data_IF_483293839110
#
_entry.id   IF_483293839110
#
_cell.length_a   1.000
_cell.length_b   1.000
_cell.length_c   1.000
_cell.angle_alpha   90.00
_cell.angle_beta   90.00
_cell.angle_gamma   90.00
#
_symmetry.space_group_name_H-M   'P 1'
#
loop_
_entity.id
_entity.type
_entity.pdbx_description
1 polymer ?
#
# COMPACT_ATOMS: atom_id res chain seq x y z
N UNK A 1 14.35 25.93 21.19
CA UNK A 1 13.07 24.99 22.14
C UNK A 1 12.83 23.99 21.38
N UNK A 2 12.37 23.23 22.09
CA UNK A 2 11.92 21.98 21.28
C UNK A 2 11.22 22.22 19.99
N UNK A 3 11.35 21.31 19.06
CA UNK A 3 10.49 21.46 17.77
C UNK A 3 9.09 21.42 18.22
N UNK A 4 8.79 22.10 16.97
CA UNK A 4 7.39 22.76 16.81
C UNK A 4 6.49 20.75 16.78
N UNK A 5 5.25 21.03 17.27
CA UNK A 5 4.46 19.60 16.74
C UNK A 5 4.05 20.11 15.43
N UNK A 6 3.84 18.82 14.90
CA UNK A 6 3.31 18.75 13.76
C UNK A 6 2.22 19.54 13.03
N UNK A 7 2.03 20.36 12.14
CA UNK A 7 1.00 20.60 11.72
C UNK A 7 -0.10 19.94 11.46
N UNK A 8 -1.59 19.91 11.95
CA UNK A 8 -2.30 18.78 11.29
C UNK A 8 -2.95 19.41 9.83
N UNK A 9 -2.66 18.85 9.00
CA UNK A 9 -3.13 19.26 7.69
C UNK A 9 -4.91 18.68 7.33
N UNK A 10 -4.60 17.42 6.85
CA UNK A 10 -5.78 16.40 7.18
C UNK A 10 -6.54 15.65 8.30
N UNK A 11 -7.20 16.37 8.97
CA UNK A 11 -8.27 15.22 9.80
C UNK A 11 -8.81 14.64 9.08
N UNK A 12 -9.39 13.39 10.11
CA UNK A 12 -10.09 12.53 9.58
C UNK A 12 -11.01 12.44 11.00
N UNK A 13 -12.34 11.66 10.60
CA UNK A 13 -13.11 11.49 12.06
C UNK A 13 -13.72 9.79 11.21
N UNK A 14 -13.03 8.71 11.88
CA UNK A 14 -13.36 7.00 11.82
C UNK A 14 -14.76 6.93 11.68
N UNK A 15 -15.39 7.45 12.62
CA UNK A 15 -16.96 7.35 12.54
C UNK A 15 -17.34 8.14 11.30
N UNK A 16 -17.44 8.69 10.50
CA UNK A 16 -17.65 9.52 9.90
C UNK A 16 -17.31 8.60 8.25
N UNK A 17 -18.59 8.57 7.32
CA UNK A 17 -18.21 7.95 6.03
C UNK A 17 -16.98 9.05 5.17
N UNK A 18 -16.28 8.41 4.49
CA UNK A 18 -15.15 9.13 3.42
C UNK A 18 -15.91 10.99 2.67
N UNK A 19 -17.15 10.88 2.42
CA UNK A 19 -17.53 11.98 1.77
C UNK A 19 -18.35 13.03 2.99
N UNK A 20 -18.22 12.34 4.28
CA UNK A 20 -18.74 13.41 4.98
C UNK A 20 -17.63 13.77 5.98
N UNK A 21 -16.14 13.25 5.83
CA UNK A 21 -14.98 14.27 6.22
C UNK A 21 -15.27 15.44 5.94
N UNK A 22 -14.58 16.77 6.67
CA UNK A 22 -14.06 17.78 6.88
C UNK A 22 -13.94 18.44 5.43
N UNK A 23 -12.21 17.78 5.32
CA UNK A 23 -11.80 17.42 4.17
C UNK A 23 -12.32 16.31 3.29
N UNK A 24 -12.07 16.98 2.01
CA UNK A 24 -13.09 15.62 1.01
C UNK A 24 -11.72 14.89 0.86
N UNK A 25 -11.75 13.79 0.75
CA UNK A 25 -10.89 12.48 0.48
C UNK A 25 -11.33 12.51 -1.34
N UNK A 26 -10.21 11.96 -1.92
CA UNK A 26 -10.32 11.48 -3.19
C UNK A 26 -10.01 9.74 -3.37
N UNK A 27 -10.64 9.59 -4.37
CA UNK A 27 -9.86 7.68 -4.45
C UNK A 27 -9.50 7.40 -6.17
N UNK A 28 -9.16 8.75 -6.89
CA UNK A 28 -8.87 8.35 -8.36
C UNK A 28 -7.26 9.40 -8.49
N UNK A 29 -6.62 8.93 -9.53
CA UNK A 29 -5.17 9.80 -9.89
C UNK A 29 -6.18 10.17 -11.46
N UNK A 30 -6.32 11.68 -10.89
CA UNK A 30 -6.27 12.82 -11.94
C UNK A 30 -5.69 14.35 -12.22
N UNK A 31 -4.72 15.26 -12.65
CA UNK A 31 -4.14 16.64 -12.60
C UNK A 31 -5.53 17.11 -12.26
N UNK A 32 -6.54 17.27 -12.88
CA UNK A 32 -6.90 18.24 -12.49
C UNK A 32 -7.88 18.15 -11.01
N UNK A 33 -7.50 17.54 -10.31
CA UNK A 33 -8.38 17.28 -8.38
C UNK A 33 -7.49 18.22 -7.77
N UNK A 34 -8.51 19.27 -7.46
CA UNK A 34 -8.07 20.34 -6.33
C UNK A 34 -7.05 20.29 -5.35
N UNK A 35 -5.82 20.48 -4.91
CA UNK A 35 -5.56 20.63 -3.54
C UNK A 35 -6.74 21.19 -2.61
N UNK A 36 -6.39 20.05 -1.69
CA UNK A 36 -7.26 20.70 -0.42
C UNK A 36 -6.68 21.61 0.87
N UNK A 37 -5.24 21.65 0.57
CA UNK A 37 -4.32 22.53 1.58
C UNK A 37 -3.07 22.51 1.17
N UNK A 38 -2.06 23.93 1.17
CA UNK A 38 -0.64 23.90 1.23
C UNK A 38 0.05 23.67 2.07
N UNK A 39 1.44 22.99 1.84
CA UNK A 39 2.77 22.85 2.85
C UNK A 39 3.71 23.07 2.17
N UNK A 40 4.34 24.39 3.20
CA UNK A 40 5.96 24.30 2.72
C UNK A 40 7.01 23.39 3.02
N UNK A 41 7.94 23.84 1.76
CA UNK A 41 8.88 22.48 2.28
C UNK A 41 9.64 22.86 3.67
N UNK A 42 10.13 21.87 4.20
CA UNK A 42 10.86 21.70 5.55
C UNK A 42 9.77 22.06 6.76
N UNK A 43 8.19 22.54 6.21
CA UNK A 43 7.70 22.01 7.23
C UNK A 43 7.35 20.73 8.21
N UNK A 44 7.25 20.82 9.08
CA UNK A 44 7.07 19.47 9.48
C UNK A 44 5.21 19.12 9.58
N UNK A 45 4.39 18.29 8.98
CA UNK A 45 3.57 18.14 9.14
C UNK A 45 2.60 16.67 9.48
N UNK A 46 1.35 16.94 9.71
CA UNK A 46 0.23 15.51 10.03
C UNK A 46 -0.50 15.18 9.11
N UNK A 47 -0.89 14.24 8.46
CA UNK A 47 -2.08 13.72 7.59
C UNK A 47 -2.26 12.85 8.09
N UNK A 48 -4.02 12.89 8.23
CA UNK A 48 -4.35 11.49 9.01
C UNK A 48 -5.30 10.63 7.90
N UNK A 49 -5.34 9.56 8.01
CA UNK A 49 -6.23 8.32 6.59
C UNK A 49 -7.64 7.38 7.61
N UNK A 50 -8.37 7.41 7.02
CA UNK A 50 -9.17 6.49 6.71
C UNK A 50 -8.92 4.78 5.95
N UNK A 51 -9.16 4.30 7.31
CA UNK A 51 -8.44 2.79 6.25
C UNK A 51 -8.96 2.66 5.27
N UNK A 52 -8.68 1.93 3.83
CA UNK A 52 -9.00 2.09 2.69
C UNK A 52 -10.33 1.93 2.24
N UNK A 53 -10.91 0.97 2.33
CA UNK A 53 -12.47 1.11 2.34
C UNK A 53 -13.25 2.13 2.99
N UNK A 54 -12.69 2.71 3.59
CA UNK A 54 -13.35 4.23 4.26
C UNK A 54 -13.98 3.56 5.17
N UNK A 55 -13.86 2.55 5.87
CA UNK A 55 -14.37 2.29 7.32
C UNK A 55 -15.98 1.19 6.73
N UNK A 56 -15.48 0.16 6.07
CA UNK A 56 -16.53 -0.52 5.37
C UNK A 56 -16.22 -2.11 5.90
N UNK A 57 -15.10 -2.26 6.20
CA UNK A 57 -14.24 -3.38 7.31
C UNK A 57 -14.66 -3.18 8.75
N UNK A 58 -15.59 -4.74 9.37
CA UNK A 58 -15.84 -4.26 10.77
C UNK A 58 -15.04 -5.37 11.88
N UNK A 59 -14.71 -4.82 13.00
CA UNK A 59 -14.06 -5.56 14.19
C UNK A 59 -15.13 -6.44 14.19
N UNK A 60 -15.45 -7.50 13.53
CA UNK A 60 -16.74 -8.79 12.99
C UNK A 60 -15.81 -9.87 13.30
N UNK A 61 -16.49 -11.19 13.99
CA UNK A 61 -15.85 -12.47 13.06
C UNK A 61 -16.64 -12.92 12.05
N UNK A 62 -17.32 -11.88 11.17
CA UNK A 62 -17.65 -12.16 9.76
C UNK A 62 -16.96 -11.76 8.24
N UNK A 63 -16.93 -12.62 7.67
CA UNK A 63 -16.11 -12.25 6.47
C UNK A 63 -16.82 -12.11 4.96
N UNK A 64 -18.28 -11.22 5.45
CA UNK A 64 -19.35 -10.89 4.96
C UNK A 64 -18.72 -9.58 4.52
N UNK A 65 -18.35 -8.48 4.93
CA UNK A 65 -17.90 -7.49 4.30
C UNK A 65 -16.72 -7.49 3.54
N UNK A 66 -16.01 -8.14 3.89
CA UNK A 66 -14.93 -8.47 2.54
C UNK A 66 -15.60 -9.34 1.68
N UNK A 67 -16.33 -10.21 1.26
CA UNK A 67 -16.88 -11.06 0.60
C UNK A 67 -18.17 -10.08 -0.74
N UNK A 68 -18.55 -9.12 0.19
CA UNK A 68 -19.60 -8.28 -0.62
C UNK A 68 -18.98 -6.97 -0.82
N UNK A 69 -17.02 -6.09 -0.64
CA UNK A 69 -16.98 -5.35 -0.86
C UNK A 69 -17.05 -4.24 -2.17
N UNK A 70 -17.22 -3.54 -2.09
CA UNK A 70 -17.50 -2.63 -2.99
C UNK A 70 -15.72 -2.20 -3.44
N UNK A 71 -14.79 -2.63 -4.45
CA UNK A 71 -13.70 -2.31 -4.73
C UNK A 71 -13.77 -1.60 -5.90
N UNK A 72 -14.91 -1.11 -6.40
CA UNK A 72 -14.13 -0.01 -6.97
C UNK A 72 -14.81 1.30 -6.57
N UNK A 73 -14.77 1.45 -5.10
CA UNK A 73 -14.71 3.27 -4.02
C UNK A 73 -13.89 3.16 -3.48
N UNK A 74 -12.42 1.96 -3.82
CA UNK A 74 -11.18 1.79 -3.14
C UNK A 74 -9.87 2.64 -4.13
N UNK A 75 -8.64 3.19 -3.69
CA UNK A 75 -8.55 3.66 -2.28
C UNK A 75 -9.12 5.26 -1.78
N UNK A 76 -9.38 5.09 -0.60
CA UNK A 76 -9.69 6.74 -0.15
C UNK A 76 -8.49 7.42 0.32
N UNK A 77 -7.94 8.45 -0.24
CA UNK A 77 -6.72 8.97 -0.39
C UNK A 77 -6.79 10.28 0.63
N UNK A 78 -5.73 10.86 1.73
CA UNK A 78 -5.81 12.15 2.23
C UNK A 78 -5.24 12.88 1.12
N UNK A 79 -5.42 14.26 0.93
CA UNK A 79 -5.00 14.93 -0.10
C UNK A 79 -6.35 15.20 -1.35
N UNK A 80 -5.52 15.91 -2.65
CA UNK A 80 -4.07 16.35 -2.70
C UNK A 80 -3.55 17.62 -1.70
N UNK A 81 -2.29 17.28 -1.43
CA UNK A 81 -1.58 18.60 -0.98
C UNK A 81 -0.61 19.02 -2.13
N UNK A 82 -0.81 20.57 -2.25
CA UNK A 82 0.17 21.09 -3.22
C UNK A 82 1.27 21.93 -1.64
N UNK A 83 2.67 21.54 -2.56
CA UNK A 83 3.91 21.98 -1.96
C UNK A 83 4.38 23.03 -2.77
N UNK A 84 4.96 23.57 -2.02
CA UNK A 84 5.46 25.32 -2.14
C UNK A 84 6.55 25.46 -1.53
N UNK A 85 7.88 26.54 -2.07
CA UNK A 85 9.17 25.77 -1.77
C UNK A 85 9.00 27.55 -0.06
N UNK A 86 10.00 27.67 0.48
CA UNK A 86 9.53 28.81 0.91
C UNK A 86 9.20 30.22 0.73
N UNK A 87 9.47 30.47 -0.34
CA UNK A 87 9.26 31.63 -1.19
C UNK A 87 7.65 31.88 -1.24
N UNK A 88 7.06 30.59 -1.73
CA UNK A 88 5.94 30.51 -1.82
C UNK A 88 5.51 29.62 -3.42
N UNK A 89 6.57 29.40 -3.78
CA UNK A 89 6.98 29.02 -5.21
C UNK A 89 6.18 27.61 -5.42
N UNK A 90 5.45 26.96 -5.79
CA UNK A 90 5.12 25.81 -6.17
C UNK A 90 5.87 24.45 -6.87
N UNK A 91 6.16 23.65 -5.91
CA UNK A 91 6.89 22.77 -7.22
C UNK A 91 6.43 22.36 -8.79
N UNK A 92 7.34 22.38 -9.17
CA UNK A 92 6.66 22.08 -11.47
C UNK A 92 7.49 20.74 -11.60
N UNK A 93 6.78 20.55 -13.03
CA UNK A 93 7.28 19.29 -13.59
C UNK A 93 8.22 19.44 -13.95
N UNK A 94 8.91 17.96 -13.71
CA UNK A 94 10.30 18.17 -13.64
C UNK A 94 11.15 17.99 -12.19
N UNK A 95 10.49 18.65 -11.20
CA UNK A 95 11.26 18.47 -9.60
C UNK A 95 11.32 17.12 -9.44
N UNK A 96 11.86 16.88 -8.36
CA UNK A 96 11.70 15.74 -7.77
C UNK A 96 11.52 16.31 -6.03
N UNK A 97 10.36 15.63 -5.22
CA UNK A 97 9.73 15.56 -4.36
C UNK A 97 10.18 15.16 -3.14
N UNK A 98 11.29 14.87 -2.24
CA UNK A 98 11.51 14.14 -1.27
C UNK A 98 10.84 14.36 0.10
N UNK A 99 10.48 13.11 0.41
CA UNK A 99 9.70 13.22 1.47
C UNK A 99 9.97 12.29 2.56
N UNK A 100 10.12 12.96 3.60
CA UNK A 100 10.69 12.30 4.96
C UNK A 100 9.96 11.73 5.73
N UNK A 101 9.32 10.51 5.88
CA UNK A 101 8.28 9.68 6.87
C UNK A 101 8.91 9.82 8.19
N UNK A 102 8.42 10.89 8.86
CA UNK A 102 9.33 11.59 10.68
C UNK A 102 8.84 10.24 11.46
N UNK A 103 7.52 10.22 11.13
CA UNK A 103 7.00 9.75 12.57
C UNK A 103 5.18 9.23 11.79
N UNK A 104 5.15 7.79 12.23
CA UNK A 104 3.25 6.77 11.74
C UNK A 104 2.93 6.10 13.00
N UNK A 105 1.53 5.98 12.74
CA UNK A 105 1.01 4.82 13.60
C UNK A 105 -0.53 4.66 13.18
N UNK A 106 -1.08 4.23 13.95
CA UNK A 106 -2.30 4.04 14.10
C UNK A 106 -3.40 5.11 15.08
N UNK A 107 -4.30 5.60 14.58
CA UNK A 107 -5.05 6.84 15.14
C UNK A 107 -5.29 6.34 16.48
N UNK A 108 -5.41 7.51 17.63
CA UNK A 108 -5.20 7.45 19.25
C UNK A 108 -7.14 6.46 19.11
N UNK A 109 -7.31 5.61 19.68
CA UNK A 109 -8.63 4.82 20.28
C UNK A 109 -9.16 4.28 19.16
N UNK A 110 -8.48 3.98 17.80
CA UNK A 110 -8.78 3.17 16.32
C UNK A 110 -8.00 2.08 16.40
N UNK A 111 -7.22 1.70 17.87
CA UNK A 111 -5.64 0.64 17.39
C UNK A 111 -5.94 -0.87 17.29
N UNK A 112 -6.53 -0.66 15.98
CA UNK A 112 -6.69 -2.53 15.17
C UNK A 112 -6.75 -2.63 14.02
N UNK A 113 -6.63 -3.36 12.87
CA UNK A 113 -6.87 -3.31 12.16
C UNK A 113 -6.94 -4.88 11.49
N UNK A 114 -7.25 -5.17 9.90
CA UNK A 114 -7.16 -6.70 9.15
C UNK A 114 -6.89 -6.95 8.16
N UNK A 115 -6.50 -8.53 8.19
CA UNK A 115 -5.98 -8.88 6.94
C UNK A 115 -7.19 -9.79 6.40
N UNK A 116 -7.32 -9.37 5.11
CA UNK A 116 -7.94 -10.70 4.69
C UNK A 116 -7.84 -11.39 3.26
N UNK A 117 -8.76 -12.50 2.90
CA UNK A 117 -8.68 -13.04 1.61
C UNK A 117 -10.39 -12.89 0.80
N UNK A 118 -10.18 -12.23 -0.31
CA UNK A 118 -11.35 -12.10 -1.26
C UNK A 118 -12.07 -13.11 -1.62
N UNK A 119 -13.35 -13.27 -1.84
CA UNK A 119 -14.06 -13.99 -2.65
C UNK A 119 -12.50 -14.18 -3.86
N UNK A 120 -12.74 -15.00 -4.90
CA UNK A 120 -12.87 -15.36 -5.98
C UNK A 120 -13.36 -14.56 -7.17
N UNK A 121 -14.75 -14.21 -7.12
CA UNK A 121 -15.19 -13.41 -7.80
C UNK A 121 -15.73 -11.98 -7.70
N UNK A 122 -14.36 -11.96 -6.87
CA UNK A 122 -14.75 -10.14 -6.03
C UNK A 122 -13.46 -9.95 -5.75
N UNK A 123 -12.65 -9.97 -6.27
CA UNK A 123 -11.20 -9.36 -6.21
C UNK A 123 -10.32 -10.71 -6.41
N UNK A 124 -10.10 -11.55 -5.55
CA UNK A 124 -8.82 -12.65 -5.80
C UNK A 124 -8.22 -12.25 -5.15
N UNK A 125 -6.78 -12.87 -5.94
CA UNK A 125 -5.15 -12.55 -5.02
C UNK A 125 -4.60 -13.72 -5.53
N UNK A 126 -3.45 -13.56 -4.88
CA UNK A 126 -2.21 -14.72 -5.59
C UNK A 126 -2.06 -16.47 -5.47
N UNK A 127 -3.28 -16.47 -4.21
CA UNK A 127 -3.59 -17.88 -3.56
C UNK A 127 -5.22 -17.93 -4.36
N UNK A 128 -5.79 -17.65 -5.10
CA UNK A 128 -7.19 -17.44 -4.94
C UNK A 128 -7.36 -19.16 -5.88
N UNK A 129 -6.42 -19.44 -6.25
CA UNK A 129 -7.09 -20.78 -6.80
C UNK A 129 -7.16 -22.10 -5.37
N UNK A 130 -6.49 -21.67 -4.49
CA UNK A 130 -6.11 -22.35 -2.99
C UNK A 130 -7.42 -21.94 -2.18
N UNK A 131 -7.66 -20.50 -2.19
CA UNK A 131 -8.04 -19.96 -1.46
C UNK A 131 -9.55 -19.48 -1.70
N UNK A 132 -10.16 -19.74 -2.56
CA UNK A 132 -11.48 -18.75 -3.67
C UNK A 132 -12.57 -18.07 -2.55
N UNK A 133 -12.68 -18.37 -1.11
CA UNK A 133 -13.92 -18.13 -0.11
C UNK A 133 -12.92 -16.78 0.61
N UNK A 134 -13.84 -15.92 1.11
CA UNK A 134 -13.34 -14.81 1.39
C UNK A 134 -13.22 -15.03 2.89
N UNK A 135 -12.38 -15.00 3.59
CA UNK A 135 -11.99 -14.82 5.07
C UNK A 135 -10.84 -13.61 5.19
N UNK A 136 -11.02 -13.40 6.64
CA UNK A 136 -10.76 -12.33 7.63
C UNK A 136 -10.00 -12.73 9.00
N UNK A 137 -8.95 -11.67 9.20
CA UNK A 137 -8.49 -11.88 10.28
C UNK A 137 -8.28 -10.80 10.88
N UNK A 138 -8.96 -10.49 12.69
CA UNK A 138 -8.54 -9.21 13.25
C UNK A 138 -7.03 -8.85 13.85
N UNK A 139 -6.40 -8.12 13.95
CA UNK A 139 -5.44 -7.24 14.75
C UNK A 139 -5.39 -6.46 15.69
N UNK A 140 -5.40 -6.36 16.97
CA UNK A 140 -5.23 -5.87 17.68
C UNK A 140 -3.55 -5.22 17.96
N UNK A 141 -3.44 -4.04 18.33
CA UNK A 141 -2.42 -3.65 18.88
C UNK A 141 -2.04 -2.79 19.73
N UNK A 142 -0.64 -3.45 20.39
CA UNK A 142 -0.35 -3.12 21.78
C UNK A 142 0.66 -2.57 21.59
N UNK A 143 1.31 -0.91 21.82
CA UNK A 143 2.45 -0.14 21.45
C UNK A 143 2.68 -0.54 19.84
N UNK A 144 3.50 -1.36 19.79
CA UNK A 144 4.43 -1.72 18.78
C UNK A 144 3.65 -3.09 18.07
N UNK A 145 3.30 -3.73 18.90
CA UNK A 145 3.18 -5.36 18.94
C UNK A 145 1.50 -5.39 17.87
N UNK A 146 1.38 -6.30 17.24
CA UNK A 146 0.07 -7.16 16.95
C UNK A 146 -0.27 -8.22 16.84
N UNK A 147 -1.29 -8.73 17.70
CA UNK A 147 -2.00 -10.27 17.50
C UNK A 147 -3.28 -10.30 16.80
N UNK A 148 -3.80 -11.52 16.76
CA UNK A 148 -4.64 -12.26 16.59
C UNK A 148 -5.33 -12.52 17.14
N UNK A 149 -6.70 -12.88 17.21
CA UNK A 149 -7.58 -13.89 18.04
C UNK A 149 -7.77 -15.09 16.64
N UNK A 150 -7.94 -14.69 15.87
CA UNK A 150 -7.79 -15.94 14.40
C UNK A 150 -7.02 -16.42 14.16
N UNK A 151 -5.34 -16.58 14.58
CA UNK A 151 -4.60 -16.83 14.66
C UNK A 151 -3.84 -16.88 15.95
N UNK A 152 -4.09 -17.86 16.21
CA UNK A 152 -3.54 -17.74 18.44
C UNK A 152 -1.77 -18.18 17.99
N UNK A 153 -1.19 -17.72 18.99
CA UNK A 153 0.12 -17.88 19.29
C UNK A 153 1.05 -16.79 18.94
N UNK A 154 0.10 -16.21 18.03
CA UNK A 154 1.33 -15.28 17.17
C UNK A 154 1.28 -13.77 17.62
N UNK A 155 2.44 -13.13 18.09
CA UNK A 155 2.51 -11.92 18.09
C UNK A 155 4.02 -11.51 17.51
N UNK A 156 3.93 -10.29 16.56
CA UNK A 156 4.93 -9.59 16.27
C UNK A 156 4.98 -7.94 15.89
N UNK A 157 6.04 -7.26 16.26
CA UNK A 157 6.09 -6.01 16.03
C UNK A 157 6.20 -5.49 14.52
N UNK A 158 5.24 -4.25 14.60
CA UNK A 158 4.76 -3.90 12.99
C UNK A 158 5.89 -3.23 12.62
N UNK A 159 5.86 -3.51 11.14
CA UNK A 159 6.94 -2.68 10.04
C UNK A 159 5.69 -2.07 9.51
N UNK A 160 5.69 -0.69 10.33
CA UNK A 160 4.23 0.09 9.75
C UNK A 160 5.07 1.06 8.84
N UNK A 161 3.68 1.06 7.32
CA UNK A 161 4.25 1.92 6.58
C UNK A 161 2.53 2.44 6.00
N UNK A 162 2.82 3.44 4.80
CA UNK A 162 2.06 3.69 3.66
C UNK A 162 2.12 2.49 3.03
N UNK A 163 1.02 2.00 1.98
CA UNK A 163 0.82 1.08 1.29
C UNK A 163 0.77 2.03 -0.32
N UNK A 164 0.39 3.47 -0.06
CA UNK A 164 -0.02 4.28 -0.99
C UNK A 164 0.75 6.21 -0.62
N UNK A 165 1.58 6.07 -1.47
CA UNK A 165 2.27 7.43 -1.58
C UNK A 165 2.52 7.67 -2.76
N UNK A 166 2.35 9.41 -3.33
CA UNK A 166 2.04 9.42 -4.92
C UNK A 166 1.68 10.69 -4.82
N UNK A 167 2.49 11.50 -5.83
CA UNK A 167 2.05 13.06 -6.74
C UNK A 167 0.96 12.32 -8.09
N UNK A 168 0.42 13.86 -8.17
CA UNK A 168 -0.51 13.79 -9.66
C UNK A 168 0.12 13.52 -10.41
N UNK A 169 -0.51 12.72 -11.68
CA UNK A 169 0.01 12.48 -12.75
C UNK A 169 -0.10 13.53 -13.53
N UNK A 170 0.26 13.99 -14.67
CA UNK A 170 0.14 14.66 -15.89
C UNK A 170 -0.87 14.05 -16.95
N UNK A 171 -1.79 15.00 -17.73
CA UNK A 171 -2.55 14.63 -18.30
C UNK A 171 -1.85 13.48 -19.63
N UNK A 172 -0.79 13.77 -19.83
CA UNK A 172 -0.28 12.89 -20.59
C UNK A 172 0.09 11.60 -19.75
N UNK A 173 0.35 11.58 -18.72
CA UNK A 173 1.41 10.03 -18.16
C UNK A 173 0.27 9.53 -17.61
N UNK A 174 -1.39 10.04 -17.81
CA UNK A 174 -2.19 9.38 -17.00
C UNK A 174 -2.98 8.64 -18.68
N UNK A 175 -3.02 9.24 -19.71
CA UNK A 175 -3.39 8.69 -20.86
C UNK A 175 -2.16 7.40 -21.51
N UNK A 176 -1.39 7.95 -20.79
CA UNK A 176 -0.20 6.24 -21.26
C UNK A 176 -0.80 5.02 -20.16
N UNK A 177 -1.14 5.62 -18.76
CA UNK A 177 -2.13 4.55 -18.39
C UNK A 177 -2.62 3.79 -18.54
N UNK A 178 -3.72 4.95 -18.91
CA UNK A 178 -4.62 4.73 -20.05
C UNK A 178 -4.63 3.51 -20.80
N UNK A 179 -4.15 4.10 -21.91
CA UNK A 179 -4.04 3.06 -22.95
C UNK A 179 -3.55 1.83 -22.98
N UNK A 180 -2.26 1.89 -21.95
CA UNK A 180 -1.26 0.51 -21.50
C UNK A 180 -2.47 -0.40 -20.78
N UNK A 181 -3.45 0.27 -19.94
CA UNK A 181 -4.14 -0.88 -18.87
C UNK A 181 -4.97 -1.41 -19.59
N UNK A 182 -6.07 -0.71 -20.58
CA UNK A 182 -6.97 -0.75 -21.30
C UNK A 182 -6.72 -1.73 -22.08
N UNK A 183 -5.62 -1.88 -22.93
CA UNK A 183 -5.24 -2.88 -23.51
C UNK A 183 -5.31 -4.70 -22.96
N UNK A 184 -4.97 -4.44 -21.20
CA UNK A 184 -4.91 -5.68 -20.78
C UNK A 184 -6.32 -5.91 -20.21
N UNK A 185 -7.42 -4.79 -19.88
CA UNK A 185 -8.78 -4.79 -19.26
C UNK A 185 -9.63 -5.94 -20.06
N UNK A 186 -10.48 -6.56 -19.23
CA UNK A 186 -11.50 -7.48 -19.60
C UNK A 186 -12.94 -6.63 -18.64
N UNK A 187 -12.56 -5.50 -18.21
CA UNK A 187 -14.19 -4.93 -18.11
C UNK A 187 -13.52 -3.56 -16.95
N UNK A 188 -14.60 -2.54 -17.14
CA UNK A 188 -14.36 -1.30 -16.67
C UNK A 188 -15.67 -1.32 -14.95
N UNK A 189 -14.99 -0.46 -14.52
CA UNK A 189 -15.34 0.34 -13.12
C UNK A 189 -15.75 1.61 -12.47
N UNK A 190 -16.65 2.05 -11.78
CA UNK A 190 -17.37 2.82 -11.16
C UNK A 190 -15.97 4.11 -10.46
N UNK A 191 -16.23 5.06 -10.45
CA UNK A 191 -15.57 6.11 -10.27
C UNK A 191 -15.73 7.27 -9.36
N UNK A 192 -14.96 7.66 -8.50
CA UNK A 192 -15.21 9.02 -7.18
C UNK A 192 -14.42 10.12 -7.37
N UNK A 193 -14.46 11.70 -7.08
CA UNK A 193 -13.53 12.63 -7.55
C UNK A 193 -13.25 13.73 -6.34
N UNK A 194 -13.29 13.14 -5.42
CA UNK A 194 -12.90 14.47 -4.47
C UNK A 194 -14.08 15.20 -4.32
N UNK A 195 -13.90 16.94 -4.52
CA UNK A 195 -15.21 17.96 -4.07
C UNK A 195 -15.56 18.30 -5.22
N UNK A 196 -15.48 17.72 -6.37
CA UNK A 196 -16.30 17.50 -7.79
C UNK A 196 -17.63 16.85 -7.46
N UNK A 197 -18.74 18.14 -7.34
CA UNK A 197 -20.23 17.69 -7.30
C UNK A 197 -20.33 16.81 -8.39
N UNK A 198 -20.90 15.12 -7.89
CA UNK A 198 -21.14 14.36 -8.80
C UNK A 198 -22.16 14.77 -9.75
N UNK A 199 -22.57 14.65 -11.05
CA UNK A 199 -23.13 14.56 -12.32
C UNK A 199 -22.98 16.74 -12.85
N UNK A 200 -21.94 16.72 -12.34
CA UNK A 200 -21.72 18.21 -13.46
C UNK A 200 -20.81 17.87 -14.37
N UNK A 201 -20.71 18.68 -15.21
CA UNK A 201 -20.19 18.48 -16.67
C UNK A 201 -18.42 18.18 -16.32
N UNK A 202 -17.94 18.76 -15.35
CA UNK A 202 -16.29 18.69 -15.27
C UNK A 202 -16.27 17.11 -13.75
N UNK A 203 -16.99 17.07 -13.38
CA UNK A 203 -16.94 15.53 -13.15
C UNK A 203 -17.27 14.11 -14.05
N UNK A 204 -17.91 14.34 -14.75
CA UNK A 204 -17.90 13.42 -15.59
C UNK A 204 -16.79 13.75 -16.99
N UNK A 205 -16.12 14.68 -17.27
CA UNK A 205 -15.18 14.51 -17.83
C UNK A 205 -13.97 14.03 -17.31
N UNK A 206 -13.53 14.40 -15.78
CA UNK A 206 -12.30 13.43 -15.09
C UNK A 206 -12.92 12.34 -14.70
N UNK A 207 -14.31 12.04 -14.33
CA UNK A 207 -14.85 10.77 -14.07
C UNK A 207 -14.64 9.87 -14.90
N UNK A 208 -14.64 10.08 -16.44
CA UNK A 208 -14.33 8.96 -17.54
C UNK A 208 -12.92 9.15 -17.97
N UNK A 209 -11.80 9.69 -17.43
CA UNK A 209 -10.69 9.41 -17.75
C UNK A 209 -10.07 9.36 -16.56
N UNK A 210 -9.81 9.92 -15.13
CA UNK A 210 -9.49 8.98 -14.25
C UNK A 210 -9.07 7.69 -13.83
N UNK A 211 -7.84 7.47 -13.75
CA UNK A 211 -7.16 6.32 -13.26
C UNK A 211 -7.67 5.53 -11.79
N UNK A 212 -7.77 4.30 -11.91
CA UNK A 212 -7.82 3.55 -10.44
C UNK A 212 -6.44 4.00 -9.85
N UNK A 213 -6.57 4.00 -7.95
CA UNK A 213 -5.25 4.14 -7.34
C UNK A 213 -4.59 2.48 -7.04
N UNK A 214 -5.43 1.50 -7.94
CA UNK A 214 -4.89 -0.35 -7.50
C UNK A 214 -3.70 -0.21 -7.95
N UNK A 215 -2.75 -0.12 -8.87
CA UNK A 215 -1.64 -0.24 -8.88
C UNK A 215 -0.85 0.59 -8.69
N UNK A 216 0.58 0.58 -8.64
CA UNK A 216 1.92 1.35 -8.71
C UNK A 216 2.28 1.84 -9.88
N UNK A 217 2.74 2.80 -9.85
CA UNK A 217 3.02 3.47 -11.23
C UNK A 217 4.03 4.12 -10.88
N UNK A 218 4.73 5.11 -12.48
CA UNK A 218 5.55 5.94 -12.36
C UNK A 218 5.80 6.98 -11.24
N UNK A 219 4.84 7.46 -10.95
CA UNK A 219 4.30 8.21 -9.95
C UNK A 219 4.60 8.08 -8.11
N UNK A 220 4.63 6.65 -8.10
CA UNK A 220 4.05 5.80 -6.74
C UNK A 220 3.29 5.50 -6.42
N UNK A 221 2.16 5.62 -5.81
CA UNK A 221 1.05 5.30 -5.58
C UNK A 221 0.73 4.15 -4.97
N UNK A 222 0.00 3.01 -5.22
CA UNK A 222 -0.12 1.75 -4.34
C UNK A 222 1.41 1.15 -4.66
N UNK A 223 2.32 1.22 -3.80
CA UNK A 223 3.07 0.12 -4.06
C UNK A 223 3.71 -0.69 -3.44
N UNK A 224 2.79 -0.69 -2.15
CA UNK A 224 2.89 -1.99 -1.16
C UNK A 224 4.25 -2.67 -0.44
N UNK A 225 5.31 -1.22 -0.38
CA UNK A 225 6.79 -1.76 0.00
C UNK A 225 6.64 -1.59 1.34
N UNK A 226 6.95 -2.70 1.87
CA UNK A 226 6.51 -2.47 3.71
C UNK A 226 7.97 -1.61 4.24
N UNK A 227 9.40 -1.60 3.41
CA UNK A 227 10.46 -1.05 3.76
C UNK A 227 10.45 0.38 3.89
N UNK A 228 9.21 0.88 3.27
CA UNK A 228 8.91 2.11 2.78
C UNK A 228 8.05 3.20 4.66
N UNK A 229 9.36 2.86 5.02
CA UNK A 229 9.03 3.09 6.59
C UNK A 229 9.22 4.17 7.97
N UNK A 230 8.53 4.17 8.81
CA UNK A 230 8.83 5.17 9.87
C UNK A 230 10.65 5.60 9.18
N UNK A 231 11.11 6.45 9.29
CA UNK A 231 12.33 7.08 8.62
C UNK A 231 12.78 6.98 7.38
N UNK A 232 12.24 6.47 6.54
CA UNK A 232 12.07 5.90 5.42
C UNK A 232 12.02 7.45 4.40
N UNK A 233 13.29 8.12 3.84
CA UNK A 233 12.94 8.89 2.63
C UNK A 233 13.15 8.66 1.17
N UNK A 234 11.48 8.88 0.86
CA UNK A 234 11.15 8.64 -0.78
C UNK A 234 11.24 9.56 -1.50
N UNK A 235 11.50 9.64 -2.88
CA UNK A 235 11.80 10.69 -4.17
C UNK A 235 11.25 10.47 -4.86
N UNK A 236 9.70 11.37 -4.78
CA UNK A 236 8.81 11.24 -6.03
C UNK A 236 8.97 12.18 -7.14
N UNK A 237 8.39 12.00 -8.26
CA UNK A 237 8.64 12.79 -9.52
C UNK A 237 7.47 13.42 -9.19
N UNK A 238 7.83 14.36 -9.33
CA UNK A 238 6.85 15.88 -10.19
C UNK A 238 6.08 16.28 -11.50
N UNK A 239 4.86 15.89 -11.73
CA UNK A 239 4.33 16.23 -13.01
C UNK A 239 3.09 16.88 -12.98
N UNK A 240 2.87 18.00 -12.12
CA UNK A 240 1.98 18.82 -12.19
C UNK A 240 2.44 19.85 -11.19
N UNK A 241 1.95 21.08 -11.37
CA UNK A 241 2.31 22.15 -10.36
C UNK A 241 1.84 21.87 -9.19
N UNK A 242 2.58 22.27 -8.23
CA UNK A 242 2.34 21.78 -6.97
C UNK A 242 2.34 20.25 -6.42
N UNK A 243 3.15 19.73 -7.55
CA UNK A 243 2.99 18.05 -7.22
C UNK A 243 1.77 17.50 -7.07
N UNK A 244 0.96 18.29 -5.62
CA UNK A 244 -0.18 17.24 -5.62
C UNK A 244 -0.30 15.81 -4.69
N UNK A 245 0.82 16.21 -3.98
CA UNK A 245 0.96 14.54 -3.11
C UNK A 245 -0.33 14.52 -2.28
N UNK A 246 -0.28 12.83 -2.43
CA UNK A 246 -1.73 12.19 -1.93
C UNK A 246 -1.23 11.22 -1.10
N UNK A 247 -1.89 10.58 0.08
CA UNK A 247 -1.65 9.50 0.91
C UNK A 247 -2.67 8.59 1.10
N UNK A 248 -2.63 7.43 1.93
CA UNK A 248 -3.44 6.82 2.14
C UNK A 248 -3.45 5.06 2.37
N UNK A 249 -3.76 4.23 2.66
CA UNK A 249 -3.95 2.77 2.91
C UNK A 249 -2.50 2.31 3.60
N UNK A 250 -3.10 2.52 5.42
CA UNK A 250 -2.24 2.49 6.09
C UNK A 250 -2.08 1.07 6.72
N UNK A 251 -0.36 0.66 6.50
CA UNK A 251 -0.50 -0.76 6.90
C UNK A 251 0.17 -0.60 8.40
N UNK A 252 -0.88 -1.47 9.22
CA UNK A 252 0.22 -1.97 10.54
C UNK A 252 1.67 -2.35 10.61
N UNK A 253 1.44 -3.81 9.57
CA UNK A 253 2.55 -4.50 8.92
C UNK A 253 2.20 -5.21 7.88
N UNK A 254 3.19 -5.33 7.13
CA UNK A 254 2.96 -6.14 5.77
C UNK A 254 3.88 -7.27 5.65
N UNK A 255 3.88 -8.47 5.06
CA UNK A 255 4.91 -9.50 4.38
C UNK A 255 4.55 -9.01 2.85
N UNK A 256 5.67 -9.23 2.24
CA UNK A 256 6.59 -8.59 0.84
C UNK A 256 5.57 -9.72 -0.22
N UNK A 257 5.26 -8.91 -1.18
CA UNK A 257 3.95 -9.22 -2.38
C UNK A 257 2.91 -9.39 -1.76
N UNK A 258 2.86 -9.01 -0.64
CA UNK A 258 0.93 -8.15 0.21
C UNK A 258 0.04 -9.63 -0.63
N UNK A 259 0.38 -10.91 -0.03
CA UNK A 259 -0.07 -11.70 -1.18
C UNK A 259 -1.35 -12.28 -1.31
N UNK A 260 -2.02 -12.00 0.23
CA UNK A 260 -3.71 -12.13 0.12
C UNK A 260 -4.63 -10.73 -0.72
N UNK A 261 -3.89 -9.45 -1.28
CA UNK A 261 -4.25 -8.97 -2.00
C UNK A 261 -4.95 -7.86 -0.74
N UNK A 262 -6.04 -8.19 -0.05
CA UNK A 262 -6.70 -7.38 0.98
C UNK A 262 -5.60 -7.97 2.21
N UNK A 263 -4.20 -7.67 1.64
CA UNK A 263 -3.10 -7.85 2.89
C UNK A 263 -2.61 -6.55 3.16
N UNK A 264 -1.16 -7.35 4.06
CA UNK A 264 -0.64 -6.21 5.11
C UNK A 264 -2.05 -6.45 6.53
N UNK A 265 -1.74 -5.40 7.06
CA UNK A 265 -2.75 -5.21 8.33
C UNK A 265 -3.41 -4.01 8.60
N UNK A 266 -4.59 -3.86 7.34
CA UNK A 266 -5.01 -2.47 7.15
C UNK A 266 -5.77 -1.48 8.01
N UNK A 267 -5.06 -0.59 8.19
CA UNK A 267 -5.69 0.48 9.03
C UNK A 267 -6.18 1.62 9.21
N UNK A 268 -6.85 2.63 9.68
CA UNK A 268 -7.27 4.08 9.85
C UNK A 268 -5.35 4.22 10.50
N UNK A 269 -5.25 5.57 9.81
CA UNK A 269 -3.46 6.11 10.63
C UNK A 269 -3.10 7.15 10.68
N UNK A 270 -1.79 7.75 10.77
CA UNK A 270 -1.65 9.12 10.51
C UNK A 270 -0.06 8.77 9.80
N UNK A 271 0.28 10.04 9.35
CA UNK A 271 1.86 10.06 8.91
C UNK A 271 2.40 11.56 9.32
N UNK A 272 3.18 11.43 9.91
CA UNK A 272 4.20 13.27 10.12
C UNK A 272 5.03 12.73 9.13
N UNK A 273 5.14 14.07 8.42
CA UNK A 273 5.94 14.32 6.93
C UNK A 273 7.05 15.79 7.12
N UNK A 274 7.81 15.29 5.98
CA UNK A 274 8.89 16.76 6.06
C UNK A 274 9.12 16.33 4.09
N UNK A 275 8.37 17.17 3.57
CA UNK A 275 8.73 17.80 2.48
C UNK A 275 9.76 18.68 1.69
N UNK A 276 10.85 18.50 0.75
CA UNK A 276 11.42 19.23 0.22
C UNK A 276 11.54 19.42 -1.66
N UNK A 277 11.62 20.37 -1.70
CA UNK A 277 11.56 20.45 -3.57
C UNK A 277 13.02 20.45 -4.11
N UNK A 278 13.36 19.36 -4.73
CA UNK A 278 14.30 19.31 -5.27
C UNK A 278 14.50 19.71 -7.00
N UNK A 279 14.69 21.37 -6.93
CA UNK A 279 14.20 21.62 -8.48
C UNK A 279 14.88 20.88 -10.03
N UNK A 280 14.51 20.79 -10.84
CA UNK A 280 14.75 19.85 -11.91
C UNK A 280 15.17 18.54 -11.66
N UNK A 281 14.91 17.65 -10.09
CA UNK A 281 15.43 16.67 -9.72
C UNK A 281 15.10 15.50 -10.69
N UNK A 282 14.38 15.31 -11.61
CA UNK A 282 13.58 14.51 -12.49
C UNK A 282 14.95 13.91 -13.34
N UNK A 283 15.85 15.27 -14.24
CA UNK A 283 16.77 14.85 -15.16
C UNK A 283 17.77 14.57 -14.44
N UNK A 284 17.81 15.23 -13.45
CA UNK A 284 19.57 14.63 -12.21
C UNK A 284 19.66 13.20 -11.64
N UNK A 285 18.48 13.03 -11.22
CA UNK A 285 18.57 11.77 -10.32
C UNK A 285 17.76 10.77 -10.95
N UNK A 286 16.51 10.85 -11.47
CA UNK A 286 15.55 10.11 -11.95
C UNK A 286 15.70 9.67 -13.42
N UNK A 287 16.60 9.13 -14.14
CA UNK A 287 16.84 8.85 -15.82
C UNK A 287 15.82 8.13 -16.51
N UNK A 288 15.51 8.47 -17.65
CA UNK A 288 13.82 7.69 -17.30
C UNK A 288 14.33 6.42 -18.22
N UNK A 289 13.89 5.12 -17.88
CA UNK A 289 14.12 4.08 -18.37
C UNK A 289 12.75 3.50 -18.75
N UNK A 290 12.62 4.61 -20.32
CA UNK A 290 11.58 3.86 -21.40
C UNK A 290 11.17 4.25 -22.52
N UNK A 291 9.73 4.33 -22.71
CA UNK A 291 9.48 4.80 -24.32
C UNK A 291 9.40 6.70 -24.40
N UNK A 292 9.45 6.88 -23.40
CA UNK A 292 9.07 8.33 -23.41
C UNK A 292 9.62 8.60 -22.10
N UNK A 293 10.28 10.50 -21.58
CA UNK A 293 10.54 10.98 -20.56
C UNK A 293 9.95 10.51 -19.12
N UNK A 294 8.44 10.63 -19.30
CA UNK A 294 7.46 10.24 -17.94
C UNK A 294 7.51 8.85 -17.40
N UNK A 295 8.68 7.67 -18.22
CA UNK A 295 8.79 6.18 -17.23
C UNK A 295 10.21 6.18 -16.94
N UNK A 296 9.47 7.05 -15.21
CA UNK A 296 10.51 7.85 -14.25
C UNK A 296 9.90 6.07 -12.87
N UNK A 297 11.08 6.02 -12.55
CA UNK A 297 10.19 5.53 -11.06
C UNK A 297 11.17 6.25 -9.67
N UNK A 298 10.15 5.85 -8.98
CA UNK A 298 10.80 6.28 -7.16
C UNK A 298 11.68 5.81 -7.29
N UNK A 299 12.87 6.61 -6.14
CA UNK A 299 13.45 5.99 -5.11
C UNK A 299 13.22 5.95 -4.17
N UNK A 300 14.02 5.28 -2.90
CA UNK A 300 13.82 5.67 -1.38
C UNK A 300 15.04 5.23 -0.93
N UNK A 301 15.03 5.96 0.20
CA UNK A 301 16.00 5.73 1.41
C UNK A 301 15.60 4.90 2.63
N UNK A 302 15.60 3.64 3.43
CA UNK A 302 14.89 2.68 4.18
C UNK A 302 15.24 3.25 5.43
N UNK A 303 14.36 3.98 5.70
CA UNK A 303 14.50 4.42 7.66
C UNK A 303 15.42 3.30 8.52
N UNK A 304 16.09 3.81 9.43
CA UNK A 304 16.48 3.28 10.28
C UNK A 304 15.82 2.45 11.29
N UNK A 305 14.46 2.27 11.31
CA UNK A 305 13.67 1.81 12.33
C UNK A 305 13.24 0.45 11.27
N UNK A 306 13.68 -0.49 12.49
CA UNK A 306 12.88 -1.70 11.84
C UNK A 306 12.64 -2.91 13.06
N UNK A 307 11.69 -4.05 12.75
CA UNK A 307 11.74 -5.11 13.80
C UNK A 307 12.72 -5.53 13.46
N UNK A 308 13.86 -6.00 14.31
CA UNK A 308 14.55 -6.97 14.34
C UNK A 308 14.64 -8.49 14.97
N UNK A 309 14.59 -9.41 13.56
CA UNK A 309 14.58 -10.64 13.57
C UNK A 309 16.20 -11.42 13.59
N UNK A 310 16.29 -12.16 14.13
CA UNK A 310 17.81 -13.01 14.16
C UNK A 310 17.46 -14.09 13.54
N UNK A 311 16.64 -14.99 13.45
CA UNK A 311 16.07 -16.31 13.02
C UNK A 311 15.09 -16.56 11.83
N UNK A 312 15.85 -17.03 11.07
CA UNK A 312 14.61 -16.74 9.79
C UNK A 312 14.30 -18.07 8.95
N UNK A 313 13.40 -19.24 8.79
CA UNK A 313 13.01 -19.97 8.28
C UNK A 313 12.62 -19.81 6.66
N UNK A 314 13.34 -20.06 6.01
CA UNK A 314 13.40 -20.01 4.18
C UNK A 314 12.93 -21.19 3.30
N UNK A 315 11.81 -20.37 2.24
CA UNK A 315 11.26 -21.77 1.87
C UNK A 315 10.80 -21.39 0.41
N UNK A 316 11.76 -22.34 -0.36
CA UNK A 316 11.54 -22.12 -2.06
C UNK A 316 11.11 -22.65 -2.98
N UNK A 317 11.21 -21.37 -3.65
CA UNK A 317 9.64 -22.09 -4.99
C UNK A 317 10.73 -21.71 -6.60
N UNK A 318 10.61 -22.93 -7.31
CA UNK A 318 11.00 -22.60 -8.56
C UNK A 318 10.16 -21.95 -9.92
N UNK A 319 10.37 -21.77 -11.07
CA UNK A 319 9.02 -21.59 -11.90
C UNK A 319 8.11 -23.03 -12.66
N UNK A 320 7.96 -24.07 -11.82
CA UNK A 320 7.37 -24.84 -12.30
C UNK A 320 6.13 -25.34 -11.37
N UNK A 321 5.28 -24.95 -11.98
CA UNK A 321 3.69 -24.80 -11.55
C UNK A 321 3.15 -26.53 -10.52
N UNK A 322 1.83 -25.62 -9.75
CA UNK A 322 1.16 -27.16 -9.07
C UNK A 322 0.83 -28.49 -9.63
N UNK A 323 0.67 -28.00 -11.18
CA UNK A 323 0.45 -29.18 -12.21
C UNK A 323 2.00 -30.41 -12.66
N UNK A 324 3.02 -29.30 -12.23
CA UNK A 324 4.27 -29.99 -12.94
C UNK A 324 4.61 -29.29 -14.36
N UNK A 325 4.02 -28.48 -14.72
CA UNK A 325 4.27 -27.69 -15.55
C UNK A 325 5.63 -26.94 -15.75
N UNK A 326 6.10 -26.47 -16.68
CA UNK A 326 7.33 -25.66 -16.95
C UNK A 326 7.01 -24.06 -17.51
N UNK A 327 7.57 -23.47 -16.39
CA UNK A 327 7.21 -21.78 -16.87
C UNK A 327 8.97 -21.50 -17.25
N UNK A 328 8.92 -20.18 -18.30
CA UNK A 328 10.18 -20.15 -18.38
C UNK A 328 10.59 -18.87 -17.72
N UNK A 329 11.34 -18.57 -17.05
CA UNK A 329 12.03 -17.41 -15.93
C UNK A 329 10.95 -16.78 -14.91
N UNK A 330 10.06 -17.71 -14.64
CA UNK A 330 8.82 -16.94 -14.22
C UNK A 330 8.86 -17.19 -12.84
N UNK A 331 9.06 -15.95 -11.99
CA UNK A 331 9.41 -15.64 -10.93
C UNK A 331 8.36 -15.26 -9.92
N UNK A 332 6.56 -15.56 -10.69
CA UNK A 332 5.51 -15.23 -10.05
C UNK A 332 5.13 -16.64 -9.78
N UNK A 333 5.44 -17.59 -10.45
CA UNK A 333 5.22 -19.02 -10.15
C UNK A 333 5.80 -19.12 -9.05
N UNK A 334 7.67 -19.00 -9.35
CA UNK A 334 8.33 -19.31 -8.45
C UNK A 334 8.14 -18.78 -6.68
N UNK A 335 7.82 -17.75 -7.02
CA UNK A 335 7.16 -17.24 -5.27
C UNK A 335 5.67 -17.73 -4.85
N UNK A 336 4.95 -18.04 -5.90
CA UNK A 336 3.99 -18.99 -5.90
C UNK A 336 3.95 -20.14 -4.88
N UNK A 337 4.63 -20.77 -5.49
CA UNK A 337 5.64 -21.74 -4.82
C UNK A 337 6.30 -21.91 -3.20
N UNK A 338 7.11 -21.13 -3.70
CA UNK A 338 7.75 -20.45 -2.22
C UNK A 338 6.37 -20.34 -1.04
N UNK A 339 5.46 -19.66 -1.08
CA UNK A 339 4.52 -19.39 -0.47
C UNK A 339 3.54 -20.73 -0.17
N UNK A 340 3.22 -21.84 -1.23
CA UNK A 340 2.33 -22.85 -1.33
C UNK A 340 3.64 -23.56 -0.15
N UNK A 341 4.63 -24.01 -0.52
CA UNK A 341 5.68 -24.81 0.27
C UNK A 341 5.47 -24.05 1.64
N UNK A 342 5.75 -22.58 2.26
CA UNK A 342 5.83 -22.04 3.52
C UNK A 342 4.44 -22.47 4.16
N UNK A 343 2.97 -22.40 3.34
CA UNK A 343 1.62 -23.02 3.98
C UNK A 343 1.62 -24.43 4.41
N UNK A 344 1.79 -25.32 3.46
CA UNK A 344 2.07 -26.40 3.74
C UNK A 344 2.68 -27.07 4.69
N UNK A 345 4.01 -26.30 5.58
CA UNK A 345 4.79 -26.62 6.30
C UNK A 345 4.19 -26.13 7.71
N UNK A 346 3.89 -24.99 7.47
CA UNK A 346 3.01 -24.26 8.92
C UNK A 346 1.71 -25.19 9.12
N UNK A 347 1.13 -25.05 8.35
CA UNK A 347 0.09 -26.22 8.63
C UNK A 347 0.08 -27.23 9.56
N UNK A 348 1.32 -28.21 9.35
CA UNK A 348 1.67 -29.07 10.38
C UNK A 348 1.77 -28.50 11.96
N UNK A 349 1.91 -27.71 12.27
CA UNK A 349 1.89 -26.91 13.78
C UNK A 349 0.46 -26.67 13.82
N UNK A 350 -0.68 -26.97 13.56
CA UNK A 350 -1.73 -27.14 14.08
C UNK A 350 -2.50 -25.72 13.28
N UNK A 351 -2.02 -25.02 12.62
CA UNK A 351 -2.55 -23.62 11.40
C UNK A 351 -3.13 -24.49 10.53
N UNK A 352 -4.63 -23.66 10.29
CA UNK A 352 -4.87 -23.94 9.33
C UNK A 352 -4.42 -22.88 7.94
N UNK A 353 -4.63 -23.53 6.79
CA UNK A 353 -3.99 -23.21 5.64
C UNK A 353 -4.74 -21.54 5.43
N UNK A 354 -5.54 -21.25 5.81
CA UNK A 354 -6.27 -19.76 5.98
C UNK A 354 -5.29 -19.01 6.82
N UNK A 355 -5.16 -19.36 7.91
CA UNK A 355 -4.31 -18.89 8.82
C UNK A 355 -3.03 -18.36 8.30
N UNK A 356 -2.14 -19.54 8.32
CA UNK A 356 -1.33 -19.18 7.35
C UNK A 356 -0.92 -18.39 6.46
N UNK A 357 -2.15 -18.28 5.47
CA UNK A 357 -1.93 -17.70 4.21
C UNK A 357 -2.51 -16.01 4.84
N UNK A 358 -2.96 -16.15 5.86
CA UNK A 358 -3.27 -14.36 6.12
C UNK A 358 -2.34 -14.08 6.73
N UNK A 359 -1.42 -15.13 7.80
CA UNK A 359 -0.34 -14.60 8.15
C UNK A 359 0.91 -13.75 7.52
N UNK A 360 0.99 -15.21 6.25
CA UNK A 360 2.25 -14.74 5.39
C UNK A 360 1.81 -13.25 4.48
N UNK A 361 0.35 -12.84 4.41
CA UNK A 361 0.48 -11.52 4.04
C UNK A 361 0.63 -9.86 5.08
N UNK A 362 0.41 -10.62 6.57
CA UNK A 362 0.64 -9.34 6.92
C UNK A 362 1.83 -9.16 8.03
N UNK A 363 2.84 -10.44 8.32
CA UNK A 363 3.76 -10.98 9.15
C UNK A 363 4.90 -9.97 8.24
N UNK A 364 5.83 -9.65 8.77
CA UNK A 364 7.13 -8.68 7.82
C UNK A 364 8.25 -10.31 7.62
N UNK A 365 7.43 -10.91 7.00
CA UNK A 365 8.03 -12.18 6.07
C UNK A 365 9.05 -11.63 5.01
N UNK A 366 10.31 -11.98 4.33
CA UNK A 366 10.86 -11.52 3.27
C UNK A 366 10.82 -12.32 1.79
N UNK A 367 10.24 -11.70 1.03
CA UNK A 367 10.42 -12.29 -0.07
C UNK A 367 11.46 -11.93 -1.17
N UNK A 368 12.32 -12.82 -1.72
CA UNK A 368 13.24 -12.40 -2.56
C UNK A 368 12.95 -12.93 -4.13
N UNK A 369 13.34 -12.56 -4.91
CA UNK A 369 13.79 -13.11 -6.59
C UNK A 369 15.15 -13.33 -6.13
N UNK A 370 15.25 -14.94 -5.85
CA UNK A 370 16.98 -15.55 -5.52
C UNK A 370 17.98 -15.39 -6.81
N UNK A 371 17.17 -15.87 -7.62
CA UNK A 371 17.94 -16.28 -8.90
C UNK A 371 16.99 -15.63 -9.91
N UNK A 372 17.07 -15.04 -10.90
CA UNK A 372 16.31 -15.03 -12.38
C UNK A 372 16.95 -15.03 -13.78
N UNK A 373 18.05 -15.87 -13.68
CA UNK A 373 19.30 -15.92 -14.88
C UNK A 373 19.16 -17.03 -15.31
N UNK A 374 19.11 -18.46 -14.11
CA UNK A 374 19.10 -19.83 -14.49
C UNK A 374 18.34 -20.55 -14.95
N UNK A 375 18.20 -20.53 -16.56
CA UNK A 375 17.37 -20.90 -17.05
C UNK A 375 17.13 -22.81 -17.21
N UNK A 376 15.73 -23.16 -17.16
CA UNK A 376 14.41 -22.67 -17.90
C UNK A 376 13.96 -22.04 -16.09
N UNK A 377 14.24 -22.07 -14.97
CA UNK A 377 13.76 -21.81 -13.47
C UNK A 377 14.20 -19.90 -12.89
N UNK A 378 13.42 -19.65 -12.84
CA UNK A 378 13.44 -18.61 -11.59
C UNK A 378 13.52 -19.50 -10.30
N UNK A 379 14.14 -18.73 -9.52
CA UNK A 379 13.98 -18.88 -7.90
C UNK A 379 13.59 -17.90 -7.18
N UNK A 380 12.87 -18.09 -6.51
CA UNK A 380 12.14 -17.35 -5.16
C UNK A 380 11.85 -17.95 -3.78
N UNK A 381 12.14 -17.28 -3.10
CA UNK A 381 12.23 -16.96 -1.80
C UNK A 381 11.48 -16.57 -0.75
N UNK A 382 10.68 -17.31 0.07
CA UNK A 382 9.95 -16.32 1.45
C UNK A 382 10.45 -16.84 2.32
N UNK A 383 11.39 -15.87 3.18
CA UNK A 383 11.44 -16.42 4.48
C UNK A 383 10.39 -15.62 5.78
N UNK A 384 10.50 -16.82 6.65
CA UNK A 384 9.50 -16.11 7.89
C UNK A 384 10.45 -16.13 8.66
N UNK A 385 10.07 -15.32 10.15
CA UNK A 385 10.87 -15.01 11.13
C UNK A 385 9.83 -15.61 12.44
N UNK A 386 11.16 -16.95 12.70
CA UNK A 386 10.53 -18.21 13.66
C UNK A 386 10.00 -17.36 15.15
N UNK A 387 10.76 -16.18 15.31
CA UNK A 387 10.61 -15.37 16.19
C UNK A 387 9.48 -14.71 16.75
N UNK A 388 7.99 -14.10 15.54
CA UNK A 388 6.84 -14.14 15.34
C UNK A 388 5.77 -15.27 16.22
N UNK A 389 6.08 -16.72 16.28
CA UNK A 389 5.52 -17.67 16.80
C UNK A 389 5.66 -17.69 18.59
N UNK A 390 4.62 -18.30 19.59
CA UNK A 390 5.07 -19.09 20.76
C UNK A 390 4.89 -17.96 21.12
N UNK A 391 4.15 -16.40 21.25
CA UNK A 391 4.38 -15.36 21.94
C UNK A 391 2.96 -14.83 22.63
N UNK A 392 1.85 -15.11 22.26
CA UNK A 392 0.52 -15.32 23.20
C UNK A 392 0.14 -16.91 23.81
N UNK A 393 0.86 -16.76 25.43
CA UNK A 393 0.05 -18.05 26.04
C UNK A 393 -1.62 -17.31 26.36
N UNK A 394 -2.37 -17.69 25.80
CA UNK A 394 -3.95 -17.77 26.48
C UNK A 394 -3.73 -18.96 26.88
N UNK A 395 -3.71 -18.58 28.65
CA UNK A 395 -4.35 -19.29 29.71
C UNK A 395 -5.19 -20.08 29.43
N UNK A 396 -5.31 -21.55 29.24
CA UNK A 396 -6.29 -22.58 29.15
C UNK A 396 -8.13 -21.67 28.67
#
# INVERSE_FOLDING_TARGET
MAPLTPRLVVPVDVKKQPWEQKIPLHNRWHPDIPPVADVTEGELFRVEMIDWTGGRVRDDNSADDIKFLDLTITHYLSGPLRIVDSEGIPASPGDVLAIEICNLGPLPGDEWGYTAIFERENGGGFLTDHFPSARKAIWYFEGIYAYSPQIPGVRFPGLTHPGIVGTAPSLELLNIWNEREERLAENKSKKLLNCIQEGTAEWHKIANEAARTIPGRENGGNCDIKNLSKGSKVYLPVFVEGANLSTGDMHFSQGDGEISFCGAIEMSGFLELKCEIIRGGMKEYLTPVGPTPLHVSPIFEIGPVEPRFSEWLVFEGISVDESGKQHFLDASVAYKRAALNAIEYLSRFGYSKEQVYLLLSCCPCEGRISGIVDSPNAVATLAIPTAIFDQCSYAD
#
